data_IF_339002774553
#
_entry.id   IF_339002774553
#
_cell.length_a   1.000
_cell.length_b   1.000
_cell.length_c   1.000
_cell.angle_alpha   90.00
_cell.angle_beta   90.00
_cell.angle_gamma   90.00
#
_symmetry.space_group_name_H-M   'P 1'
#
loop_
_entity.id
_entity.type
_entity.pdbx_description
1 polymer ?
#
# COMPACT_ATOMS: atom_id res chain seq x y z
N UNK A 1 -3.40 -13.03 -42.15
CA UNK A 1 -3.37 -14.19 -40.81
C UNK A 1 -2.82 -14.18 -39.52
N UNK A 2 -1.57 -14.12 -40.04
CA UNK A 2 -0.51 -14.50 -38.83
C UNK A 2 -0.44 -12.95 -37.40
N UNK A 3 -0.47 -11.77 -38.14
CA UNK A 3 -0.97 -10.56 -37.29
C UNK A 3 -1.66 -10.46 -36.23
N UNK A 4 -3.16 -11.38 -36.07
CA UNK A 4 -3.86 -11.08 -35.64
C UNK A 4 -3.97 -11.82 -34.10
N UNK A 5 -2.97 -13.20 -34.63
CA UNK A 5 -2.57 -13.99 -33.65
C UNK A 5 -0.97 -13.87 -32.84
N UNK A 6 -0.13 -13.00 -32.73
CA UNK A 6 0.84 -12.87 -32.27
C UNK A 6 0.16 -11.81 -31.24
N UNK A 7 -0.84 -10.66 -30.99
CA UNK A 7 -1.36 -9.81 -30.58
C UNK A 7 -2.12 -10.66 -29.12
N UNK A 8 -3.04 -11.58 -29.75
CA UNK A 8 -3.57 -12.99 -28.70
C UNK A 8 -2.44 -13.57 -27.35
N UNK A 9 -1.18 -13.88 -28.18
CA UNK A 9 0.05 -14.74 -27.58
C UNK A 9 0.13 -13.36 -25.72
N UNK A 10 0.63 -12.12 -26.68
CA UNK A 10 0.62 -11.08 -25.53
C UNK A 10 0.06 -10.89 -24.37
N UNK A 11 -1.06 -10.89 -25.30
CA UNK A 11 -2.26 -10.27 -24.47
C UNK A 11 -2.88 -11.24 -23.33
N UNK A 12 -2.20 -12.52 -23.43
CA UNK A 12 -3.39 -13.43 -22.51
C UNK A 12 -3.13 -13.25 -21.17
N UNK A 13 -2.39 -12.24 -20.44
CA UNK A 13 -2.51 -12.10 -18.96
C UNK A 13 -2.84 -10.51 -18.90
N UNK A 14 -3.17 -9.82 -19.81
CA UNK A 14 -4.49 -8.90 -19.68
C UNK A 14 -5.29 -8.96 -19.77
N UNK A 15 -6.55 -8.41 -18.56
CA UNK A 15 -7.90 -8.48 -18.57
C UNK A 15 -8.71 -8.70 -19.98
N UNK A 16 -9.81 -9.27 -20.54
CA UNK A 16 -10.32 -9.47 -21.48
C UNK A 16 -11.26 -8.17 -21.35
N UNK A 17 -11.35 -6.90 -22.37
CA UNK A 17 -11.79 -5.87 -22.70
C UNK A 17 -13.09 -6.29 -22.41
N UNK A 18 -14.58 -5.56 -22.05
CA UNK A 18 -15.66 -5.55 -21.89
C UNK A 18 -16.26 -6.69 -21.18
N UNK A 19 -15.29 -7.57 -20.15
CA UNK A 19 -15.80 -8.50 -19.51
C UNK A 19 -16.30 -7.84 -18.07
N UNK A 20 -17.46 -8.52 -17.72
CA UNK A 20 -17.73 -8.14 -16.22
C UNK A 20 -17.01 -8.86 -15.43
N UNK A 21 -16.19 -8.47 -14.99
CA UNK A 21 -15.16 -8.99 -13.26
C UNK A 21 -16.01 -9.13 -11.94
N UNK A 22 -16.24 -9.89 -11.68
CA UNK A 22 -16.89 -10.10 -10.18
C UNK A 22 -16.07 -9.13 -9.22
N UNK A 23 -17.10 -7.75 -8.56
CA UNK A 23 -16.54 -6.97 -7.93
C UNK A 23 -16.70 -7.27 -6.54
N UNK A 24 -15.73 -7.53 -5.27
CA UNK A 24 -15.86 -7.30 -4.17
C UNK A 24 -16.10 -5.73 -3.07
N UNK A 25 -17.49 -5.92 -2.43
CA UNK A 25 -17.48 -4.79 -1.68
C UNK A 25 -16.28 -4.14 -0.76
N UNK A 26 -15.83 -5.59 -0.25
CA UNK A 26 -14.03 -5.08 0.67
C UNK A 26 -13.03 -4.35 -0.31
N UNK A 27 -12.87 -4.43 -1.41
CA UNK A 27 -12.16 -4.07 -2.27
C UNK A 27 -11.97 -2.68 -2.12
N UNK A 28 -13.38 -1.75 -2.25
CA UNK A 28 -13.46 -0.16 -2.46
C UNK A 28 -13.56 0.29 -1.03
N UNK A 29 -13.89 -0.72 -0.01
CA UNK A 29 -13.42 -0.63 1.29
C UNK A 29 -11.91 -0.02 1.81
N UNK A 30 -11.09 -1.37 1.01
CA UNK A 30 -9.50 -1.05 1.57
C UNK A 30 -9.38 0.53 1.01
N UNK A 31 -9.60 0.31 -0.40
CA UNK A 31 -9.17 1.51 -1.36
C UNK A 31 -9.34 2.88 -0.54
N UNK A 32 -11.11 2.95 0.39
CA UNK A 32 -11.69 4.16 0.38
C UNK A 32 -10.84 4.81 1.55
N UNK A 33 -10.55 3.70 2.75
CA UNK A 33 -10.19 3.79 3.86
C UNK A 33 -8.59 4.23 3.52
N UNK A 34 -7.71 3.42 3.07
CA UNK A 34 -6.59 3.62 2.69
C UNK A 34 -6.16 5.22 2.01
N UNK A 35 -7.22 5.68 1.16
CA UNK A 35 -7.10 6.88 0.55
C UNK A 35 -7.14 7.81 1.85
N UNK A 36 -8.89 7.72 2.90
CA UNK A 36 -8.92 8.45 3.92
C UNK A 36 -7.98 8.54 4.49
N UNK A 37 -6.97 7.34 5.29
CA UNK A 37 -6.34 7.85 6.11
C UNK A 37 -4.63 8.56 5.37
N UNK A 38 -4.38 8.54 4.48
CA UNK A 38 -3.42 9.40 3.72
C UNK A 38 -3.71 10.69 4.60
N UNK A 39 -4.85 11.16 3.33
CA UNK A 39 -5.44 13.11 3.93
C UNK A 39 -5.57 12.83 5.20
N UNK A 40 -6.11 12.15 6.67
CA UNK A 40 -6.46 12.51 7.79
C UNK A 40 -5.09 12.65 8.04
N UNK A 41 -3.79 11.67 8.25
CA UNK A 41 -3.11 11.61 8.47
C UNK A 41 -1.73 12.34 8.33
N UNK A 42 -1.67 13.02 7.09
CA UNK A 42 -1.54 14.45 6.53
C UNK A 42 -1.86 15.83 7.36
N UNK A 43 -3.26 15.98 8.10
CA UNK A 43 -4.02 16.84 8.71
C UNK A 43 -3.04 16.90 9.79
N UNK A 44 -2.72 15.73 10.70
CA UNK A 44 -2.53 15.50 11.90
C UNK A 44 -1.09 15.44 12.00
N UNK A 45 0.08 15.62 10.95
CA UNK A 45 1.49 15.08 10.77
C UNK A 45 1.52 16.92 11.14
N UNK A 46 0.40 17.87 10.22
CA UNK A 46 0.77 19.53 10.77
C UNK A 46 1.10 19.85 12.23
N UNK A 47 0.29 19.07 13.07
CA UNK A 47 0.68 19.87 14.24
C UNK A 47 1.47 18.47 15.16
N UNK A 48 2.57 18.05 14.72
CA UNK A 48 2.44 16.44 14.98
C UNK A 48 3.71 16.87 16.67
N UNK A 49 3.35 15.42 17.18
CA UNK A 49 4.62 15.83 18.61
C UNK A 49 4.56 13.96 18.61
N UNK A 50 5.25 13.74 18.89
CA UNK A 50 6.03 11.85 18.84
C UNK A 50 4.91 11.08 19.16
N UNK A 51 4.00 11.62 20.24
CA UNK A 51 3.15 10.88 20.62
C UNK A 51 1.77 10.33 19.84
N UNK A 52 1.80 11.86 18.93
CA UNK A 52 0.92 10.90 17.99
C UNK A 52 1.03 10.08 16.38
N UNK A 53 2.66 10.76 16.57
CA UNK A 53 3.26 9.80 15.02
C UNK A 53 3.33 8.23 15.26
N UNK A 54 3.79 7.79 17.31
CA UNK A 54 3.54 6.24 17.43
C UNK A 54 1.90 6.11 17.60
N UNK A 55 0.73 6.63 18.26
CA UNK A 55 -0.31 6.78 17.79
C UNK A 55 -0.98 6.28 16.19
N UNK A 56 -0.26 7.29 15.31
CA UNK A 56 -0.56 7.12 13.46
C UNK A 56 -0.01 5.46 13.65
N UNK A 57 1.56 5.06 13.80
CA UNK A 57 1.74 4.25 13.86
C UNK A 57 0.89 2.19 14.59
N UNK A 58 0.59 2.76 15.57
CA UNK A 58 -0.28 1.80 16.12
C UNK A 58 -1.71 1.78 15.26
N UNK A 59 -2.38 2.92 14.60
CA UNK A 59 -3.73 3.01 13.86
C UNK A 59 -3.08 1.80 12.41
N UNK A 60 -2.19 2.24 11.73
CA UNK A 60 -1.54 1.75 10.57
C UNK A 60 -1.61 0.27 10.57
N UNK A 61 -0.53 0.19 11.56
CA UNK A 61 -0.51 -1.24 12.02
C UNK A 61 -1.82 -2.19 12.14
N UNK A 62 -2.90 -2.06 13.10
CA UNK A 62 -4.24 -2.43 13.04
C UNK A 62 -4.88 -2.34 11.98
N UNK A 63 -5.06 -1.16 11.40
CA UNK A 63 -5.99 -1.47 9.81
C UNK A 63 -4.99 -1.85 8.81
N UNK A 64 -3.85 -2.21 9.00
CA UNK A 64 -3.17 -3.29 7.65
C UNK A 64 -2.94 -4.69 8.07
N UNK A 65 -3.56 -4.83 10.05
CA UNK A 65 -3.71 -6.68 9.70
C UNK A 65 -5.09 -6.67 9.87
N UNK A 66 -5.82 -5.70 10.03
CA UNK A 66 -7.33 -6.07 9.88
C UNK A 66 -7.51 -6.72 8.51
N UNK A 67 -6.79 -5.74 7.31
CA UNK A 67 -7.39 -6.04 5.89
C UNK A 67 -6.65 -7.37 5.89
N UNK A 68 -4.92 -7.52 6.22
CA UNK A 68 -4.48 -8.70 6.08
C UNK A 68 -5.42 -10.39 6.29
N UNK A 69 -6.42 -10.00 7.65
CA UNK A 69 -6.82 -11.05 7.79
C UNK A 69 -7.85 -11.59 6.64
N UNK A 70 -8.56 -11.08 5.67
CA UNK A 70 -9.29 -11.34 4.62
C UNK A 70 -8.28 -11.92 3.09
N UNK A 71 -6.98 -11.50 3.75
CA UNK A 71 -6.43 -11.92 2.29
C UNK A 71 -5.44 -13.65 2.39
N UNK A 72 -5.12 -13.76 1.07
CA UNK A 72 -4.57 -15.46 0.65
C UNK A 72 -2.86 -15.28 1.55
N UNK A 73 -2.13 -16.09 1.62
CA UNK A 73 -1.13 -16.47 2.10
C UNK A 73 0.21 -15.66 1.46
N UNK A 74 -0.34 -15.76 0.06
CA UNK A 74 0.69 -15.24 -1.14
C UNK A 74 0.47 -13.73 -1.20
N UNK A 75 -0.75 -12.89 -0.60
CA UNK A 75 -0.98 -11.15 -0.66
C UNK A 75 -0.24 -11.30 0.35
N UNK A 76 -0.20 -11.42 1.75
CA UNK A 76 -0.04 -11.49 3.07
C UNK A 76 1.90 -11.34 3.15
N UNK A 77 2.61 -12.42 2.39
CA UNK A 77 3.83 -12.15 2.16
C UNK A 77 3.88 -11.33 0.88
N UNK A 78 3.65 -10.92 0.32
CA UNK A 78 3.99 -9.55 -0.61
C UNK A 78 3.79 -8.28 -0.16
N UNK A 79 2.49 -8.48 0.47
CA UNK A 79 2.79 -6.95 1.33
C UNK A 79 3.57 -6.85 2.16
N UNK A 80 3.67 -7.88 3.58
CA UNK A 80 5.03 -7.93 3.92
C UNK A 80 6.48 -7.59 3.58
N UNK A 81 6.90 -8.01 2.52
CA UNK A 81 7.83 -7.84 1.30
C UNK A 81 7.36 -6.44 1.05
N UNK A 82 6.62 -6.01 0.66
CA UNK A 82 6.66 -4.20 0.49
C UNK A 82 6.44 -3.27 1.46
N UNK A 83 6.03 -3.51 2.59
CA UNK A 83 6.72 -3.09 4.19
C UNK A 83 8.20 -3.34 4.16
N UNK A 84 8.70 -4.32 4.32
CA UNK A 84 9.78 -4.52 4.32
C UNK A 84 11.06 -3.28 3.74
N UNK A 85 10.52 -3.80 1.87
CA UNK A 85 11.37 -2.93 1.07
C UNK A 85 10.78 -1.18 1.49
N UNK A 86 10.29 -1.00 1.66
CA UNK A 86 10.09 0.53 2.10
C UNK A 86 10.36 0.91 2.98
N UNK A 87 10.53 0.35 4.52
CA UNK A 87 11.33 0.39 5.78
C UNK A 87 12.85 0.19 5.15
N UNK A 88 12.99 -0.14 4.01
CA UNK A 88 14.80 -0.18 3.79
C UNK A 88 15.01 1.03 3.18
N UNK A 89 13.90 1.46 2.15
CA UNK A 89 14.10 2.52 0.89
C UNK A 89 13.83 4.17 1.91
N UNK A 90 13.15 3.84 2.73
CA UNK A 90 12.80 5.38 3.87
C UNK A 90 13.94 5.48 4.47
N UNK A 91 14.64 4.23 5.10
CA UNK A 91 15.89 4.50 5.86
C UNK A 91 17.06 5.06 5.31
N UNK A 92 17.30 4.44 3.65
CA UNK A 92 18.54 5.02 2.44
C UNK A 92 18.24 6.21 2.25
N UNK A 93 17.10 6.62 1.64
CA UNK A 93 15.89 7.89 1.12
C UNK A 93 16.64 9.04 2.34
N UNK A 94 15.87 8.72 3.47
CA UNK A 94 16.32 9.69 4.99
C UNK A 94 17.50 9.91 5.05
N UNK A 95 18.35 9.02 5.62
CA UNK A 95 19.38 8.41 6.60
C UNK A 95 20.47 8.49 5.75
N UNK A 96 20.40 7.57 4.74
CA UNK A 96 21.42 7.11 4.19
C UNK A 96 22.10 8.41 2.88
N UNK A 97 21.09 9.23 1.67
CA UNK A 97 21.73 10.07 1.24
C UNK A 97 20.66 11.14 1.18
N UNK A 98 20.55 11.85 2.55
CA UNK A 98 19.60 13.05 3.14
C UNK A 98 18.87 13.62 2.40
N UNK A 99 18.03 12.66 1.56
CA UNK A 99 16.58 13.57 0.51
C UNK A 99 16.19 14.08 1.56
N UNK A 100 15.23 13.51 2.76
CA UNK A 100 14.54 14.70 3.33
C UNK A 100 14.91 14.44 4.75
N UNK A 101 14.30 14.84 5.78
CA UNK A 101 14.58 14.60 7.23
C UNK A 101 12.91 14.66 7.89
N UNK A 102 12.96 13.50 8.50
CA UNK A 102 11.39 13.22 9.61
C UNK A 102 11.79 14.06 10.88
N UNK A 103 10.47 14.92 11.06
CA UNK A 103 11.09 15.65 12.55
C UNK A 103 11.54 15.16 13.75
N UNK A 104 11.19 14.32 13.96
CA UNK A 104 11.85 13.34 15.23
C UNK A 104 13.26 12.34 15.09
N UNK A 105 13.61 12.78 13.87
CA UNK A 105 15.01 12.09 13.25
C UNK A 105 14.93 10.18 13.32
N UNK A 106 13.48 9.90 13.49
CA UNK A 106 13.31 8.42 13.10
C UNK A 106 12.36 8.15 12.09
N UNK A 107 12.56 7.06 11.40
CA UNK A 107 11.23 6.58 10.16
C UNK A 107 9.97 6.69 10.67
N UNK A 108 9.21 7.16 10.65
CA UNK A 108 7.80 7.08 11.14
C UNK A 108 7.48 5.80 11.29
N UNK A 109 6.70 4.42 12.00
CA UNK A 109 5.94 3.34 11.27
C UNK A 109 4.78 3.52 10.35
N UNK A 110 4.14 4.56 10.52
CA UNK A 110 2.82 4.56 9.63
C UNK A 110 3.40 4.48 8.28
N UNK A 111 4.79 4.96 8.14
CA UNK A 111 5.11 5.08 6.86
C UNK A 111 5.17 3.83 5.97
N UNK A 112 5.81 2.94 6.52
CA UNK A 112 6.26 2.07 5.61
C UNK A 112 4.92 0.83 5.85
N UNK A 113 3.72 1.31 6.98
CA UNK A 113 2.62 -0.02 7.14
C UNK A 113 1.84 0.55 5.65
N UNK A 114 1.67 2.19 5.85
CA UNK A 114 1.28 2.98 4.81
C UNK A 114 1.17 2.87 3.45
N UNK A 115 2.52 2.26 3.10
CA UNK A 115 3.08 1.72 1.75
C UNK A 115 2.54 0.23 1.25
N UNK A 116 2.51 -0.27 2.57
CA UNK A 116 1.78 -1.72 2.46
C UNK A 116 0.77 -1.76 2.59
N UNK A 117 -0.29 -1.00 2.93
CA UNK A 117 -2.11 -0.33 2.51
C UNK A 117 -2.05 0.20 1.53
N UNK A 118 -1.13 0.84 0.57
CA UNK A 118 -1.36 1.29 -0.83
C UNK A 118 -1.06 0.09 -1.66
N UNK A 119 0.34 -0.84 -1.36
CA UNK A 119 0.48 -1.97 -1.89
C UNK A 119 -1.32 -3.13 -1.92
N UNK A 120 -1.59 -3.33 -1.01
CA UNK A 120 -2.66 -3.82 -0.61
C UNK A 120 -3.86 -3.18 -1.82
N UNK A 121 -4.09 -1.91 -1.89
CA UNK A 121 -5.13 -1.56 -2.63
C UNK A 121 -4.95 -1.63 -4.07
N UNK A 122 -3.32 -1.73 -4.45
CA UNK A 122 -3.09 -1.74 -5.62
C UNK A 122 -3.90 -3.47 -6.28
N UNK A 123 -3.48 -4.35 -4.89
CA UNK A 123 -3.80 -6.08 -5.23
C UNK A 123 -5.66 -5.59 -5.70
N UNK A 124 -6.64 -5.34 -4.43
CA UNK A 124 -7.07 -5.42 -4.17
C UNK A 124 -7.85 -4.80 -5.54
N UNK A 125 -7.57 -3.96 -5.81
CA UNK A 125 -8.41 -2.95 -7.55
C UNK A 125 -8.03 -3.62 -8.58
N UNK A 126 -7.23 -4.58 -9.06
CA UNK A 126 -6.35 -5.41 -10.11
C UNK A 126 -6.94 -6.68 -9.91
N UNK A 127 -7.87 -7.16 -9.00
CA UNK A 127 -8.56 -8.12 -8.96
C UNK A 127 -9.86 -8.46 -9.41
#
# INVERSE_FOLDING_TARGET
>A
MVIRTLTSKLLRHFPVIDAAYAHQKRDYIIAAVTFASVSICMAFEASGSVWKQYALGCIAFVCLMGFLRGETRDVRLQVAVAVAFTTIGEYVASVCMGGYTYRFDNVPAYVPLGHGMVYLTSIALAR
#
